data_IF_528084644195
#
_entry.id   IF_528084644195
#
_cell.length_a   1.000
_cell.length_b   1.000
_cell.length_c   1.000
_cell.angle_alpha   90.00
_cell.angle_beta   90.00
_cell.angle_gamma   90.00
#
_symmetry.space_group_name_H-M   'P 1'
#
loop_
_entity.id
_entity.type
_entity.pdbx_description
1 polymer ?
#
# COMPACT_ATOMS: atom_id res chain seq x y z
N UNK A 1 13.34 8.45 6.18
CA UNK A 1 11.85 7.63 5.48
C UNK A 1 11.43 8.55 4.11
N UNK A 2 11.12 7.90 2.89
CA UNK A 2 10.93 8.63 1.57
C UNK A 2 9.64 8.39 1.53
N UNK A 3 8.89 9.02 0.75
CA UNK A 3 7.29 9.56 0.94
C UNK A 3 6.93 10.28 -0.40
N UNK A 4 6.06 9.14 -1.35
CA UNK A 4 5.31 9.91 -2.68
C UNK A 4 4.19 9.88 -2.51
N UNK A 5 2.81 10.83 -3.05
CA UNK A 5 1.53 10.15 -3.12
C UNK A 5 1.21 10.16 -4.39
N UNK A 6 0.45 9.06 -5.27
CA UNK A 6 -0.14 8.64 -6.22
C UNK A 6 -1.58 8.30 -6.13
N UNK A 7 -1.93 8.66 -7.25
CA UNK A 7 -2.78 8.11 -7.39
C UNK A 7 -2.95 7.17 -8.14
N UNK A 8 -3.30 5.80 -7.78
CA UNK A 8 -3.25 4.44 -8.33
C UNK A 8 -4.68 3.81 -8.25
N UNK A 9 -4.52 2.52 -8.94
CA UNK A 9 -6.00 1.80 -8.89
C UNK A 9 -5.64 0.32 -7.56
N UNK A 10 -6.78 0.68 -7.19
CA UNK A 10 -7.17 -0.56 -6.08
C UNK A 10 -8.43 -1.22 -6.62
N UNK A 11 -8.32 -2.81 -6.80
CA UNK A 11 -9.87 -3.43 -7.15
C UNK A 11 -11.03 -2.52 -8.28
N UNK A 12 -10.19 -2.13 -9.35
CA UNK A 12 -10.38 -1.54 -10.44
C UNK A 12 -10.82 0.49 -9.82
N UNK A 13 -10.75 0.84 -8.83
CA UNK A 13 -10.78 2.17 -8.03
C UNK A 13 -9.67 3.02 -7.97
N UNK A 14 -10.07 4.22 -8.53
CA UNK A 14 -8.48 5.24 -8.14
C UNK A 14 -8.63 5.47 -6.86
N UNK A 15 -7.34 5.38 -5.96
CA UNK A 15 -7.49 5.79 -4.66
C UNK A 15 -6.09 6.52 -4.82
N UNK A 16 -5.98 7.85 -3.63
CA UNK A 16 -4.75 8.15 -3.54
C UNK A 16 -4.16 7.59 -2.43
N UNK A 17 -2.63 7.41 -2.56
CA UNK A 17 -2.29 6.19 -2.52
C UNK A 17 -0.45 6.70 -1.88
N UNK A 18 -0.31 6.99 -0.29
CA UNK A 18 1.24 7.29 0.02
C UNK A 18 1.59 6.64 -0.16
N UNK A 19 3.47 6.33 -0.71
CA UNK A 19 4.37 5.07 -0.94
C UNK A 19 5.01 5.53 0.33
N UNK A 20 5.17 4.85 0.98
CA UNK A 20 5.89 5.51 2.93
C UNK A 20 6.88 4.23 2.72
N UNK A 21 8.50 4.46 2.95
CA UNK A 21 9.46 3.46 3.27
C UNK A 21 9.33 3.11 4.60
N UNK A 22 8.87 4.20 5.64
CA UNK A 22 8.71 3.93 6.76
C UNK A 22 7.39 3.40 7.31
N UNK A 23 7.06 3.02 6.39
CA UNK A 23 5.42 1.92 6.87
C UNK A 23 5.86 0.62 6.57
N UNK A 24 5.88 -0.31 7.04
CA UNK A 24 6.15 -1.88 6.55
C UNK A 24 5.31 -2.39 5.98
N UNK A 25 3.30 -2.69 6.67
CA UNK A 25 2.77 -2.93 6.36
C UNK A 25 2.39 -1.81 5.22
N UNK A 26 1.17 -2.53 4.12
CA UNK A 26 0.51 -1.75 3.40
C UNK A 26 -0.90 -1.59 3.81
N UNK A 27 -1.75 -0.42 3.81
CA UNK A 27 -3.12 -0.24 4.52
C UNK A 27 -4.02 0.04 3.33
N UNK A 28 -5.28 -0.19 3.44
CA UNK A 28 -6.61 0.42 2.53
C UNK A 28 -7.55 0.54 3.45
N UNK A 29 -8.76 1.89 2.98
CA UNK A 29 -9.94 1.98 3.15
C UNK A 29 -10.24 1.11 3.24
N UNK A 30 -11.04 0.70 4.20
CA UNK A 30 -12.03 -1.09 3.97
C UNK A 30 -13.46 -0.40 2.95
N UNK A 31 -13.80 0.71 2.70
CA UNK A 31 -14.96 0.73 2.21
C UNK A 31 -14.31 0.69 0.16
N UNK A 32 -13.13 0.32 0.00
CA UNK A 32 -11.89 0.02 -1.39
C UNK A 32 -12.35 -1.73 -1.29
N UNK A 33 -12.67 -1.67 -0.25
CA UNK A 33 -12.17 -3.85 -0.33
C UNK A 33 -13.77 -4.44 0.23
N UNK A 34 -14.75 -3.87 -0.27
CA UNK A 34 -15.71 -4.31 -0.28
C UNK A 34 -16.29 -5.87 -0.78
N UNK A 35 -15.66 -5.69 -1.69
CA UNK A 35 -15.62 -7.08 -3.02
C UNK A 35 -14.41 -7.89 -2.64
N UNK A 36 -13.48 -7.88 -1.77
CA UNK A 36 -12.33 -8.53 -1.65
C UNK A 36 -12.45 -9.26 -0.27
N UNK A 37 -12.44 -10.65 -0.69
CA UNK A 37 -12.96 -11.62 0.69
C UNK A 37 -11.06 -11.24 2.39
N UNK A 38 -11.57 -11.21 3.18
CA UNK A 38 -10.90 -10.88 4.19
C UNK A 38 -10.85 -12.03 5.13
N UNK A 39 -9.19 -12.07 5.24
CA UNK A 39 -8.50 -13.59 5.93
C UNK A 39 -8.04 -13.28 7.46
N UNK A 40 -8.79 -13.51 8.67
CA UNK A 40 -8.49 -13.52 10.17
C UNK A 40 -7.01 -13.31 10.38
N UNK A 41 -6.18 -12.62 10.81
CA UNK A 41 -5.30 -13.50 11.52
C UNK A 41 -5.17 -14.20 13.09
N UNK A 42 -4.49 -15.33 13.58
CA UNK A 42 -4.85 -16.05 14.27
C UNK A 42 -4.01 -15.26 15.11
N UNK A 43 -3.78 -14.43 15.67
CA UNK A 43 -3.54 -13.61 17.04
C UNK A 43 -3.33 -12.48 16.58
N UNK A 44 -4.36 -11.40 16.69
CA UNK A 44 -4.14 -9.89 16.33
C UNK A 44 -3.15 -9.59 16.99
N UNK A 45 -2.14 -8.19 16.62
CA UNK A 45 -1.47 -7.73 17.14
C UNK A 45 -1.70 -6.28 16.55
N UNK A 46 -0.60 -5.68 17.19
CA UNK A 46 -0.55 -3.67 17.11
C UNK A 46 0.66 -3.15 16.06
N UNK A 47 0.47 -2.44 15.38
CA UNK A 47 1.22 -1.43 14.81
C UNK A 47 0.94 -0.32 15.43
N UNK A 48 2.03 0.66 15.15
CA UNK A 48 1.89 2.53 15.60
C UNK A 48 2.20 2.97 14.27
N UNK A 49 1.16 3.79 13.49
CA UNK A 49 0.92 4.26 12.31
C UNK A 49 0.41 5.47 12.26
N UNK A 50 1.48 6.44 12.20
CA UNK A 50 1.24 7.91 12.71
C UNK A 50 0.76 8.71 13.63
N UNK A 51 1.26 7.92 14.51
CA UNK A 51 0.80 8.67 16.18
C UNK A 51 -0.38 7.51 16.25
N UNK A 52 -0.67 6.45 16.08
CA UNK A 52 -2.14 6.26 16.15
C UNK A 52 -1.90 4.48 16.58
N UNK A 53 -2.33 3.92 17.19
CA UNK A 53 -2.22 2.44 17.56
C UNK A 53 -3.31 1.93 16.66
N UNK A 54 -2.99 0.95 15.45
CA UNK A 54 -4.14 0.14 15.24
C UNK A 54 -3.45 -1.45 14.82
N UNK A 55 -4.97 -1.94 15.27
CA UNK A 55 -4.86 -3.67 15.66
C UNK A 55 -5.24 -4.08 14.49
N UNK A 56 -4.44 -4.72 14.39
CA UNK A 56 -4.34 -5.89 12.75
C UNK A 56 -4.92 -7.57 13.20
N UNK A 57 -6.34 -7.47 12.77
CA UNK A 57 -7.04 -8.41 12.78
C UNK A 57 -7.44 -9.67 11.69
N UNK A 58 -7.42 -8.25 10.46
CA UNK A 58 -7.79 -9.43 9.04
C UNK A 58 -6.77 -8.61 8.32
N UNK A 59 -6.67 -9.84 7.44
CA UNK A 59 -5.62 -9.04 5.75
C UNK A 59 -6.92 -9.65 4.79
N UNK A 60 -6.28 -8.42 3.74
CA UNK A 60 -6.85 -8.67 2.24
C UNK A 60 -5.63 -8.96 1.32
N UNK A 61 -5.96 -9.64 0.14
CA UNK A 61 -4.99 -9.76 -1.22
C UNK A 61 -5.99 -9.03 -1.75
N UNK A 62 -5.41 -8.11 -2.33
CA UNK A 62 -5.30 -7.11 -3.53
C UNK A 62 -4.45 -6.85 -4.78
N UNK A 63 -5.36 -6.88 -5.76
CA UNK A 63 -5.35 -6.30 -7.29
C UNK A 63 -4.93 -4.72 -7.33
N UNK A 64 -3.76 -4.62 -7.66
CA UNK A 64 -3.67 -2.80 -8.18
C UNK A 64 -3.19 -2.38 -9.46
N UNK A 65 -2.94 -1.26 -9.99
CA UNK A 65 -2.11 -0.85 -10.91
C UNK A 65 -1.36 0.44 -10.85
N UNK A 66 -0.15 0.64 -11.13
CA UNK A 66 0.34 1.87 -10.87
C UNK A 66 1.06 1.95 -12.18
N UNK A 67 0.31 3.20 -12.99
CA UNK A 67 0.90 3.33 -14.19
C UNK A 67 0.68 2.89 -15.45
N UNK A 68 -0.61 1.92 -14.66
CA UNK A 68 -1.05 0.84 -15.58
C UNK A 68 -0.38 -0.46 -15.61
N UNK A 69 0.46 -0.44 -14.68
CA UNK A 69 1.51 -1.82 -14.55
C UNK A 69 0.74 -2.70 -13.13
N UNK A 70 0.33 -4.17 -14.15
CA UNK A 70 -0.50 -4.70 -12.60
C UNK A 70 0.13 -5.10 -11.57
N UNK A 71 -0.41 -4.96 -10.31
CA UNK A 71 0.63 -5.76 -8.86
C UNK A 71 -0.62 -6.22 -8.10
N UNK A 72 0.24 -7.25 -7.00
CA UNK A 72 -0.71 -7.73 -6.22
C UNK A 72 -0.02 -7.71 -4.59
N UNK A 73 -0.86 -7.13 -3.79
CA UNK A 73 -0.30 -7.55 -2.21
C UNK A 73 -1.37 -7.39 -1.11
N UNK A 74 -0.78 -8.15 -0.01
CA UNK A 74 -1.24 -8.27 0.98
C UNK A 74 -1.39 -6.67 1.99
N UNK A 75 -2.84 -6.55 2.01
CA UNK A 75 -3.18 -5.37 2.75
C UNK A 75 -3.57 -4.98 4.22
N UNK A 76 -3.79 -4.59 4.77
CA UNK A 76 -4.55 -4.03 6.30
C UNK A 76 -5.49 -2.77 6.12
N UNK A 77 -7.01 -3.94 6.16
CA UNK A 77 -8.07 -2.78 5.92
C UNK A 77 -8.23 -1.68 7.32
N UNK A 78 -8.31 -0.16 7.03
CA UNK A 78 -8.69 0.23 8.16
C UNK A 78 -9.93 1.17 7.58
N UNK A 79 -10.37 1.95 9.04
CA UNK A 79 -11.28 2.94 8.65
C UNK A 79 -11.18 4.53 8.42
N UNK A 80 -9.56 4.72 8.89
CA UNK A 80 -9.33 5.61 8.59
C UNK A 80 -7.99 5.80 8.35
N UNK A 81 -7.39 6.97 7.10
CA UNK A 81 -5.74 7.09 7.53
C UNK A 81 -5.52 8.34 7.52
N UNK A 82 -6.18 9.62 7.77
CA UNK A 82 -6.20 11.18 8.27
C UNK A 82 -5.20 11.45 6.23
N UNK A 83 -4.77 12.43 6.54
CA UNK A 83 -3.93 13.38 5.58
C UNK A 83 -2.23 13.23 5.36
N UNK A 84 -2.06 13.62 4.29
CA UNK A 84 -0.16 13.89 4.14
C UNK A 84 -0.66 14.65 3.09
N UNK A 85 0.22 15.66 3.36
CA UNK A 85 0.62 17.16 2.62
C UNK A 85 -1.01 17.53 1.80
N UNK A 86 -1.49 17.79 2.85
CA UNK A 86 -3.34 18.28 2.57
C UNK A 86 -3.63 17.59 1.93
N UNK A 87 -3.90 16.42 1.94
CA UNK A 87 -4.45 15.35 0.66
C UNK A 87 -5.09 13.94 1.70
N UNK A 88 -6.32 13.92 1.95
CA UNK A 88 -7.16 12.74 2.28
C UNK A 88 -6.61 11.52 1.69
N UNK A 89 -5.62 10.67 2.63
CA UNK A 89 -5.10 8.74 1.94
C UNK A 89 -6.50 7.87 2.29
N UNK A 90 -6.58 7.15 1.11
CA UNK A 90 -6.99 6.61 0.56
C UNK A 90 -6.20 4.81 1.07
N UNK A 91 -5.30 4.81 0.79
CA UNK A 91 -4.15 3.85 1.24
C UNK A 91 -2.88 4.79 1.60
N UNK A 92 -2.12 3.31 1.78
CA UNK A 92 -0.56 3.79 2.00
C UNK A 92 0.14 2.42 1.83
N UNK A 93 0.78 2.27 0.89
CA UNK A 93 1.97 0.88 -0.05
C UNK A 93 3.09 1.17 1.05
N UNK A 94 3.53 0.39 2.08
CA UNK A 94 4.28 0.09 2.85
C UNK A 94 5.60 -0.73 2.30
N UNK A 95 6.89 -0.67 2.92
CA UNK A 95 8.11 -1.36 2.69
C UNK A 95 7.73 -2.57 1.59
N UNK A 96 7.29 -3.75 2.35
CA UNK A 96 6.96 -4.94 2.17
C UNK A 96 6.39 -4.97 0.53
N UNK A 97 5.47 -4.31 0.01
CA UNK A 97 5.09 -4.52 -0.96
C UNK A 97 5.74 -3.73 -2.08
N UNK A 98 6.59 -2.48 -1.51
CA UNK A 98 8.00 -1.85 -2.68
C UNK A 98 8.55 -3.34 -2.78
N UNK A 99 9.30 -3.39 -1.79
CA UNK A 99 10.39 -4.74 -1.72
C UNK A 99 10.23 -5.58 -2.70
N UNK A 100 8.50 -6.37 -2.68
CA UNK A 100 8.64 -7.50 -2.85
C UNK A 100 8.34 -6.90 -4.70
N UNK A 101 7.76 -5.91 -5.15
CA UNK A 101 7.52 -5.03 -6.61
C UNK A 101 9.14 -4.56 -7.17
N UNK A 102 9.99 -4.32 -6.36
CA UNK A 102 11.16 -3.41 -6.78
C UNK A 102 11.09 -2.36 -7.08
N UNK A 103 9.72 -1.43 -6.20
CA UNK A 103 9.54 -0.31 -5.93
C UNK A 103 10.57 0.74 -5.69
N UNK A 104 10.93 1.56 -6.38
CA UNK A 104 11.66 2.72 -5.03
C UNK A 104 10.85 4.40 -5.62
N UNK A 105 11.16 4.80 -4.23
CA UNK A 105 10.46 6.10 -4.52
C UNK A 105 11.36 6.95 -4.30
N UNK A 106 11.17 8.09 -5.30
CA UNK A 106 11.93 9.38 -5.24
C UNK A 106 11.46 10.80 -4.92
N UNK A 107 11.50 10.76 -3.86
CA UNK A 107 10.64 12.11 -3.10
C UNK A 107 11.05 13.78 -4.09
N UNK A 108 12.16 14.06 -4.36
CA UNK A 108 12.51 14.92 -4.99
C UNK A 108 11.80 14.94 -5.90
N UNK A 109 11.58 14.52 -7.08
CA UNK A 109 10.55 14.39 -8.35
C UNK A 109 9.28 14.11 -8.06
N UNK A 110 9.07 13.45 -6.93
CA UNK A 110 8.09 12.76 -6.62
C UNK A 110 7.33 11.54 -7.12
N UNK A 111 8.28 10.98 -7.82
CA UNK A 111 8.33 10.04 -8.78
C UNK A 111 8.39 8.36 -7.98
N UNK A 112 8.04 7.86 -8.67
CA UNK A 112 7.79 6.09 -8.16
C UNK A 112 8.89 5.13 -9.42
N UNK A 113 10.15 4.64 -9.40
CA UNK A 113 10.71 3.40 -10.16
C UNK A 113 9.84 2.21 -10.15
N UNK A 114 9.18 1.99 -11.66
CA UNK A 114 8.62 1.21 -11.47
C UNK A 114 9.22 -0.50 -12.70
N UNK A 115 10.71 -0.54 -12.27
CA UNK A 115 11.31 -1.51 -13.25
C UNK A 115 11.14 -2.74 -13.11
N UNK A 116 10.86 -3.28 -11.93
CA UNK A 116 10.28 -4.65 -11.48
C UNK A 116 8.88 -5.26 -12.10
N UNK A 117 8.12 -3.83 -11.77
CA UNK A 117 6.61 -4.28 -12.45
C UNK A 117 6.46 -4.25 -13.87
N UNK A 118 7.52 -3.28 -14.63
CA UNK A 118 7.74 -3.30 -15.82
C UNK A 118 8.15 -4.79 -16.06
N UNK A 119 9.52 -5.22 -16.37
CA UNK A 119 10.16 -6.17 -16.02
C UNK A 119 9.50 -7.44 -15.97
N UNK A 120 9.03 -7.67 -14.63
CA UNK A 120 7.87 -8.69 -14.26
C UNK A 120 8.87 -10.10 -14.11
N UNK A 121 9.89 -9.94 -13.68
CA UNK A 121 10.93 -10.92 -13.40
C UNK A 121 11.49 -10.39 -12.15
N UNK A 122 11.96 -11.40 -11.59
CA UNK A 122 12.55 -11.61 -10.02
C UNK A 122 13.48 -12.23 -9.50
N UNK A 123 14.74 -12.60 -9.09
CA UNK A 123 15.49 -13.56 -8.71
C UNK A 123 15.58 -13.06 -7.44
N UNK A 124 15.05 -14.23 -6.91
CA UNK A 124 15.08 -14.19 -5.13
C UNK A 124 16.20 -14.92 -4.14
N UNK A 125 16.81 -15.90 -5.26
CA UNK A 125 17.95 -16.74 -4.46
C UNK A 125 19.08 -16.42 -5.30
#
# INVERSE_FOLDING_TARGET
MSRVIKTIEIEGQPVKALFDTGAFHSYVLRRYLESVPMRSVVKPYEVALGGETIKIRERALINGKIEGLDFDTSVVPVESLGKANGHDLDAIIGAITMEAWEITVNPKEGTLGLEGLRRREFTEY
#
